data_IF_687885352602
#
_entry.id   IF_687885352602
#
_cell.length_a   1.000
_cell.length_b   1.000
_cell.length_c   1.000
_cell.angle_alpha   90.00
_cell.angle_beta   90.00
_cell.angle_gamma   90.00
#
_symmetry.space_group_name_H-M   'P 1'
#
loop_
_entity.id
_entity.type
_entity.pdbx_description
1 polymer ?
#
# COMPACT_ATOMS: atom_id res chain seq x y z
N UNK A 1 -7.02 -18.49 0.13
CA UNK A 1 -6.34 -17.55 -0.74
C UNK A 1 -5.79 -16.16 -0.20
N UNK A 2 -4.58 -15.87 -0.25
CA UNK A 2 -4.41 -14.54 0.37
C UNK A 2 -5.45 -13.74 -0.23
N UNK A 3 -5.61 -12.71 0.19
CA UNK A 3 -6.85 -11.84 -0.09
C UNK A 3 -5.71 -10.97 -1.36
N UNK A 4 -6.44 -11.23 -2.63
CA UNK A 4 -5.50 -10.30 -4.01
C UNK A 4 -5.68 -8.88 -3.17
N UNK A 5 -4.88 -8.38 -3.14
CA UNK A 5 -4.94 -6.77 -3.24
C UNK A 5 -5.28 -6.12 -4.17
N UNK A 6 -6.13 -4.95 -4.08
CA UNK A 6 -6.67 -4.28 -5.18
C UNK A 6 -5.95 -3.11 -5.27
N UNK A 7 -6.30 -2.30 -6.22
CA UNK A 7 -6.87 -0.50 -6.16
C UNK A 7 -8.09 -0.31 -5.72
N UNK A 8 -8.09 0.93 -4.97
CA UNK A 8 -8.41 1.10 -4.11
C UNK A 8 -9.20 0.43 -2.42
N UNK A 9 -8.70 -0.49 -2.56
CA UNK A 9 -8.55 -1.16 -0.74
C UNK A 9 -7.93 0.10 0.07
N UNK A 10 -9.03 -0.05 1.10
CA UNK A 10 -8.33 0.30 2.38
C UNK A 10 -7.79 -0.24 3.07
N UNK A 11 -6.19 0.31 3.22
CA UNK A 11 -5.12 -0.62 4.21
C UNK A 11 -4.81 0.58 5.57
N UNK A 12 -4.70 -0.33 6.60
CA UNK A 12 -3.77 0.40 7.66
C UNK A 12 -2.19 0.04 7.64
N UNK A 13 -1.64 1.00 7.72
CA UNK A 13 0.06 0.62 7.72
C UNK A 13 0.65 0.05 8.73
N UNK A 14 1.03 -0.61 8.52
CA UNK A 14 1.92 -1.33 9.62
C UNK A 14 3.55 -0.78 9.98
N UNK A 15 3.68 -0.69 8.89
CA UNK A 15 5.23 -0.12 8.86
C UNK A 15 5.42 0.77 7.51
N UNK A 16 6.60 1.87 7.61
CA UNK A 16 7.48 1.66 8.70
C UNK A 16 6.91 2.72 10.07
N UNK A 17 7.79 3.23 10.31
CA UNK A 17 7.05 3.74 11.91
C UNK A 17 6.29 5.04 11.83
N UNK A 18 7.10 6.35 10.69
CA UNK A 18 6.47 7.33 10.28
C UNK A 18 5.18 7.14 9.97
N UNK A 19 4.61 6.26 9.47
CA UNK A 19 3.29 6.09 9.18
C UNK A 19 1.86 4.77 9.60
N UNK A 20 3.25 4.05 10.72
CA UNK A 20 2.36 3.40 11.05
C UNK A 20 1.38 3.86 11.79
N UNK A 21 0.23 2.76 12.03
CA UNK A 21 -0.87 3.29 12.18
C UNK A 21 -2.37 4.30 11.66
N UNK A 22 -1.49 5.07 10.55
CA UNK A 22 -2.47 5.91 9.65
C UNK A 22 -2.80 4.60 8.55
N UNK A 23 -3.99 4.88 8.17
CA UNK A 23 -4.88 4.84 6.87
C UNK A 23 -5.14 5.40 5.90
N UNK A 24 -4.23 4.32 4.40
CA UNK A 24 -4.46 5.05 3.14
C UNK A 24 -5.49 3.98 2.10
N UNK A 25 -5.29 4.46 0.81
CA UNK A 25 -5.94 3.37 0.00
C UNK A 25 -4.62 3.17 -1.02
N UNK A 26 -4.81 1.80 -1.63
CA UNK A 26 -4.39 1.40 -2.96
C UNK A 26 -4.39 1.73 -3.84
N UNK A 27 -3.33 3.03 -4.43
CA UNK A 27 -3.20 3.32 -5.67
C UNK A 27 -2.92 2.17 -6.97
N UNK A 28 -1.88 1.39 -6.92
CA UNK A 28 -1.72 0.83 -7.85
C UNK A 28 -0.40 -0.50 -6.89
N UNK A 29 0.27 -1.19 -8.04
CA UNK A 29 1.54 -1.80 -7.56
C UNK A 29 2.45 -1.14 -8.49
N UNK A 30 3.56 -1.04 -7.58
CA UNK A 30 5.09 -0.23 -8.33
C UNK A 30 5.51 -0.96 -9.27
N UNK A 31 5.78 -0.17 -10.42
CA UNK A 31 6.28 -0.33 -11.61
C UNK A 31 7.84 -0.31 -11.38
N UNK A 32 8.41 -1.22 -11.90
CA UNK A 32 10.09 -0.98 -11.80
C UNK A 32 10.36 -0.68 -13.79
N UNK A 33 11.69 -0.11 -13.75
CA UNK A 33 12.23 0.59 -15.19
C UNK A 33 11.95 -0.30 -16.38
N UNK A 34 11.42 -1.76 -16.10
CA UNK A 34 11.74 -2.81 -17.10
C UNK A 34 10.39 -3.02 -17.03
N UNK A 35 9.36 -2.64 -16.90
CA UNK A 35 8.02 -2.72 -16.97
C UNK A 35 7.85 -4.00 -16.05
N UNK A 36 8.54 -4.75 -15.37
CA UNK A 36 8.58 -5.67 -14.17
C UNK A 36 7.54 -4.98 -12.72
N UNK A 37 6.24 -5.55 -12.52
CA UNK A 37 5.60 -5.22 -11.26
C UNK A 37 6.62 -5.72 -9.78
N UNK A 38 6.65 -4.71 -9.29
CA UNK A 38 7.73 -5.04 -7.86
C UNK A 38 6.82 -5.64 -7.20
N UNK A 39 6.75 -6.34 -5.81
CA UNK A 39 6.29 -6.64 -4.85
C UNK A 39 5.44 -6.01 -4.01
N UNK A 40 6.17 -4.58 -3.79
CA UNK A 40 5.74 -3.22 -3.41
C UNK A 40 3.82 -2.85 -3.82
N UNK A 41 3.32 -1.96 -3.26
CA UNK A 41 2.42 -1.50 -3.50
C UNK A 41 2.27 0.05 -3.24
N UNK A 42 1.78 0.53 -3.88
CA UNK A 42 1.67 2.20 -3.68
C UNK A 42 0.30 2.58 -3.03
N UNK A 43 0.62 3.24 -1.85
CA UNK A 43 -0.66 3.71 -1.30
C UNK A 43 -0.54 5.00 -0.63
N UNK A 44 -1.41 5.84 -1.16
CA UNK A 44 -2.01 7.50 -0.79
C UNK A 44 -1.86 6.99 0.68
N UNK A 45 -1.46 7.92 1.52
CA UNK A 45 -1.89 7.96 3.29
C UNK A 45 -3.09 8.97 2.98
N UNK A 46 -4.62 8.87 3.79
CA UNK A 46 -5.51 9.92 3.76
C UNK A 46 -5.15 11.16 4.80
N UNK A 47 -4.33 11.56 5.53
CA UNK A 47 -4.14 12.50 6.07
C UNK A 47 -2.88 13.38 5.41
N UNK A 48 -2.30 12.42 4.83
CA UNK A 48 -0.45 13.38 4.65
C UNK A 48 -1.13 13.09 2.81
N UNK A 49 -0.42 14.46 2.41
CA UNK A 49 -0.64 14.87 0.79
C UNK A 49 0.68 13.81 0.29
N UNK A 50 1.17 12.34 0.47
CA UNK A 50 2.15 12.04 0.20
C UNK A 50 1.96 9.87 -0.37
N UNK A 51 2.44 9.33 -0.98
CA UNK A 51 2.37 7.69 -1.60
C UNK A 51 3.71 7.37 -1.02
N UNK A 52 3.25 6.22 -0.18
CA UNK A 52 4.72 5.38 -0.12
C UNK A 52 4.50 4.04 -0.37
N UNK A 53 5.74 3.72 -0.95
CA UNK A 53 5.59 2.12 -1.88
C UNK A 53 6.08 1.22 -0.34
N UNK A 54 5.16 0.18 -0.36
CA UNK A 54 5.24 -0.72 0.93
C UNK A 54 4.77 -2.51 0.58
N UNK A 55 5.49 -2.85 1.11
CA UNK A 55 5.56 -4.63 0.83
C UNK A 55 4.24 -4.80 1.83
N UNK A 56 4.01 -6.15 0.81
CA UNK A 56 2.51 -6.80 1.59
C UNK A 56 2.11 -7.03 2.83
N UNK A 57 3.30 -7.38 3.30
CA UNK A 57 3.81 -6.87 4.92
C UNK A 57 3.95 -6.01 5.77
N UNK A 58 3.79 -5.00 5.44
CA UNK A 58 3.83 -3.94 6.25
C UNK A 58 2.50 -3.38 6.16
N UNK A 59 1.48 -3.80 5.61
CA UNK A 59 0.29 -2.84 5.58
C UNK A 59 -0.67 -4.11 5.33
N UNK A 60 -1.88 -4.06 6.16
CA UNK A 60 -3.33 -4.97 6.09
C UNK A 60 -4.75 -4.32 5.61
N UNK A 61 -5.36 -5.06 4.63
CA UNK A 61 -6.00 -4.62 4.23
C UNK A 61 -7.12 -4.33 5.32
N UNK A 62 -8.53 -3.62 5.42
CA UNK A 62 -9.24 -3.38 6.31
C UNK A 62 -10.43 -2.94 5.47
N UNK A 63 -10.74 -2.68 4.32
CA UNK A 63 -12.23 -2.86 3.82
C UNK A 63 -11.98 -2.45 2.07
N UNK A 64 -12.73 -3.60 1.53
CA UNK A 64 -12.89 -3.39 -0.11
C UNK A 64 -14.28 -2.59 -0.29
#
# INVERSE_FOLDING_TARGET
>A
MPDMIQVGDRVEILAPTYVAGKIGVVCGRELLTTDELSDRWLIQVDVEQMIVSLYTSEFRVIKR
#
